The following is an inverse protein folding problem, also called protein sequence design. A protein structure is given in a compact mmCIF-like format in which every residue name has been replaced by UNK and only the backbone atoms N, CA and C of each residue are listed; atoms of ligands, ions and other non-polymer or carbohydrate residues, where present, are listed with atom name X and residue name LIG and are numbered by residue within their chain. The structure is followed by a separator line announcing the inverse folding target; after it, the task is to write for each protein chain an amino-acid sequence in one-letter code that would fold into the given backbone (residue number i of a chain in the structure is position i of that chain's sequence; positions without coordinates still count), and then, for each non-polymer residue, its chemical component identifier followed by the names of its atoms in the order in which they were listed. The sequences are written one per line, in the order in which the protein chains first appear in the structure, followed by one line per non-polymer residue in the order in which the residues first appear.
data_IF_725158104949
#
_entry.id   IF_725158104949
#
_cell.length_a   1.000
_cell.length_b   1.000
_cell.length_c   1.000
_cell.angle_alpha   90.00
_cell.angle_beta   90.00
_cell.angle_gamma   90.00
#
_symmetry.space_group_name_H-M   'P 1'
#
loop_
_entity.id
_entity.type
_entity.pdbx_description
1 polymer ?
#
# COMPACT_ATOMS: atom_id res chain seq x y z
N UNK A 1 13.86 8.60 4.96
CA UNK A 1 13.72 9.11 6.13
C UNK A 1 12.70 7.90 6.83
N UNK A 2 11.64 7.73 6.03
CA UNK A 2 10.62 7.12 7.12
C UNK A 2 10.97 5.60 7.43
N UNK A 3 11.57 4.96 6.76
CA UNK A 3 12.14 3.89 7.42
C UNK A 3 13.11 3.84 8.16
N UNK A 4 14.01 4.80 8.21
CA UNK A 4 15.04 5.08 9.60
C UNK A 4 13.84 5.61 10.90
N UNK A 5 12.87 6.43 10.78
CA UNK A 5 12.12 6.45 11.94
C UNK A 5 10.97 5.55 12.14
N UNK A 6 11.52 4.06 11.53
CA UNK A 6 10.44 3.25 11.28
C UNK A 6 8.82 3.19 11.74
N UNK A 7 7.95 4.16 10.31
CA UNK A 7 7.25 4.46 10.10
C UNK A 7 6.26 3.57 8.59
N UNK A 8 7.05 2.60 8.28
CA UNK A 8 6.98 1.39 7.21
C UNK A 8 6.99 0.18 8.26
N UNK A 9 5.85 -0.18 8.01
CA UNK A 9 5.58 -1.59 8.15
C UNK A 9 6.37 -2.84 7.19
N UNK A 10 5.83 -2.42 5.83
CA UNK A 10 6.29 -3.27 4.78
C UNK A 10 6.15 -2.85 3.65
N UNK A 11 6.72 -2.97 2.54
CA UNK A 11 7.00 -2.11 1.62
C UNK A 11 7.15 -2.98 0.55
N UNK A 12 6.53 -3.36 -0.98
CA UNK A 12 6.61 -3.64 -2.12
C UNK A 12 6.43 -2.71 -3.34
N UNK A 13 7.47 -3.04 -4.21
CA UNK A 13 7.26 -2.29 -5.76
C UNK A 13 6.56 -2.93 -6.61
N UNK A 14 6.09 -1.78 -7.03
CA UNK A 14 4.43 -2.55 -8.11
C UNK A 14 5.34 -3.14 -9.69
N UNK A 15 4.96 -4.18 -10.14
CA UNK A 15 5.44 -4.71 -10.63
C UNK A 15 4.43 -5.20 -11.75
N UNK A 16 4.74 -6.08 -13.31
CA UNK A 16 3.32 -6.90 -13.53
C UNK A 16 2.27 -7.42 -12.66
N UNK A 17 0.86 -7.07 -12.83
CA UNK A 17 0.01 -7.27 -12.08
C UNK A 17 -0.67 -6.35 -11.57
N UNK A 18 0.26 -5.06 -11.11
CA UNK A 18 -0.31 -3.67 -10.85
C UNK A 18 0.09 -3.55 -8.90
N UNK A 19 -0.93 -2.85 -8.80
CA UNK A 19 -0.95 -3.15 -7.07
C UNK A 19 -1.64 -4.44 -6.48
N UNK A 20 -2.39 -4.49 -7.33
CA UNK A 20 -3.52 -5.55 -7.00
C UNK A 20 -2.39 -6.77 -6.97
N UNK A 21 -1.85 -7.31 -7.35
CA UNK A 21 -1.04 -8.08 -7.38
C UNK A 21 0.13 -8.04 -6.58
N UNK A 22 0.52 -6.48 -5.96
CA UNK A 22 1.48 -6.62 -4.99
C UNK A 22 0.91 -7.18 -3.34
N UNK A 23 -0.72 -6.07 -3.57
CA UNK A 23 -0.67 -6.06 -1.98
C UNK A 23 -1.36 -7.61 -1.69
N UNK A 24 -1.72 -7.84 -2.76
CA UNK A 24 -2.32 -9.77 -2.69
C UNK A 24 -0.95 -10.54 -2.16
N UNK A 25 0.30 -10.43 -2.75
CA UNK A 25 1.91 -10.99 -2.27
C UNK A 25 1.64 -10.50 -0.84
N UNK A 26 1.61 -9.13 -0.68
CA UNK A 26 2.10 -8.71 0.70
C UNK A 26 1.31 -9.40 1.82
N UNK A 27 -0.35 -9.63 1.89
CA UNK A 27 -1.12 -9.44 2.63
C UNK A 27 -1.30 -11.71 2.86
N UNK A 28 -0.89 -12.49 1.45
CA UNK A 28 -1.21 -14.07 1.49
C UNK A 28 -0.07 -14.52 2.22
N UNK A 29 1.01 -13.96 2.35
CA UNK A 29 2.39 -14.54 2.51
C UNK A 29 2.05 -14.26 4.34
N UNK A 30 1.67 -13.27 4.78
CA UNK A 30 1.68 -12.54 6.32
C UNK A 30 0.15 -13.01 6.81
N UNK A 31 -1.14 -13.80 6.23
CA UNK A 31 -2.40 -14.55 6.27
C UNK A 31 -2.96 -12.97 6.78
N UNK A 32 -2.82 -11.96 6.18
CA UNK A 32 -3.95 -10.96 6.98
C UNK A 32 -4.99 -10.48 5.52
N UNK A 33 -6.13 -9.82 5.66
CA UNK A 33 -7.31 -9.58 5.51
C UNK A 33 -7.03 -8.17 4.48
N UNK A 34 -7.72 -7.78 3.97
CA UNK A 34 -7.24 -6.65 3.07
C UNK A 34 -8.68 -5.97 3.05
N UNK A 35 -9.03 -4.48 3.20
CA UNK A 35 -10.29 -3.73 3.18
C UNK A 35 -9.78 -2.42 2.18
N UNK A 36 -10.48 -2.58 0.88
CA UNK A 36 -10.09 -1.57 -0.09
C UNK A 36 -11.03 -0.13 0.23
N UNK A 37 -10.52 1.09 -0.10
CA UNK A 37 -11.34 2.40 0.15
C UNK A 37 -12.65 2.14 -1.10
N UNK A 38 -13.52 2.49 -1.02
CA UNK A 38 -14.70 2.08 -1.82
C UNK A 38 -14.81 2.80 -3.19
N UNK A 39 -14.12 3.90 -3.12
CA UNK A 39 -13.65 5.13 -4.61
C UNK A 39 -12.67 4.78 -5.66
N UNK A 40 -12.07 3.73 -5.14
CA UNK A 40 -10.77 2.83 -6.06
C UNK A 40 -11.52 2.11 -7.28
N UNK A 41 -11.14 2.84 -8.33
CA UNK A 41 -11.45 2.61 -9.81
C UNK A 41 -10.73 1.06 -9.83
N UNK A 42 -11.39 -0.29 -9.97
CA UNK A 42 -10.72 -1.65 -9.73
C UNK A 42 -9.85 -1.78 -10.76
N UNK A 43 -9.60 -1.04 -12.05
CA UNK A 43 -8.70 -0.68 -13.11
C UNK A 43 -7.69 -0.25 -12.81
N UNK A 44 -7.55 0.46 -11.67
CA UNK A 44 -6.51 1.53 -11.56
C UNK A 44 -5.58 0.57 -10.89
N UNK A 45 -6.20 -0.41 -10.06
CA UNK A 45 -5.33 -1.90 -9.11
C UNK A 45 -4.44 -2.61 -9.81
N UNK A 46 -4.91 -2.55 -11.45
CA UNK A 46 -4.33 -3.49 -12.41
C UNK A 46 -3.25 -2.30 -13.61
N UNK A 47 -3.61 -1.52 -13.23
CA UNK A 47 -2.60 -1.10 -14.00
C UNK A 47 -1.04 -0.72 -13.75
N UNK A 48 0.28 -0.98 -15.03
CA UNK A 48 1.36 -0.86 -14.74
C UNK A 48 1.72 0.82 -14.14
N UNK A 49 1.84 0.37 -12.90
CA UNK A 49 2.34 1.94 -12.02
C UNK A 49 3.86 1.63 -11.89
N UNK A 50 4.44 1.62 -12.73
CA UNK A 50 6.24 1.21 -12.76
C UNK A 50 6.56 2.35 -12.15
N UNK A 51 7.57 1.71 -11.01
CA UNK A 51 8.54 2.91 -10.43
C UNK A 51 7.78 3.08 -8.80
N UNK A 52 6.42 3.13 -9.05
CA UNK A 52 5.85 3.35 -7.90
C UNK A 52 5.89 2.13 -6.75
N UNK A 53 5.62 2.35 -5.35
CA UNK A 53 5.75 1.61 -4.27
C UNK A 53 4.22 1.38 -3.63
N UNK A 54 4.32 0.37 -2.95
CA UNK A 54 3.26 0.04 -2.02
C UNK A 54 3.67 0.12 -0.71
N UNK A 55 3.53 1.21 0.07
CA UNK A 55 3.45 0.90 1.37
C UNK A 55 2.82 0.96 2.73
N UNK A 56 3.00 -0.08 3.70
CA UNK A 56 2.01 -0.34 4.58
C UNK A 56 2.30 0.31 6.29
N UNK A 57 1.86 1.56 6.44
CA UNK A 57 2.27 2.10 8.03
C UNK A 57 1.18 1.90 8.67
N UNK A 58 1.60 2.02 10.22
CA UNK A 58 0.90 2.40 11.19
C UNK A 58 -0.14 3.48 10.91
N UNK A 59 -1.29 2.83 11.25
CA UNK A 59 -2.35 4.12 11.41
C UNK A 59 -1.88 5.57 11.93
N UNK A 60 -1.66 5.32 12.85
CA UNK A 60 -0.96 6.52 13.81
C UNK A 60 -0.19 7.55 12.87
N UNK A 61 0.07 7.09 11.65
CA UNK A 61 0.95 7.82 10.77
C UNK A 61 0.03 8.45 10.23
N UNK A 62 -0.14 9.83 10.02
CA UNK A 62 -0.51 10.55 8.82
C UNK A 62 0.33 10.95 7.65
N UNK A 63 -0.09 10.46 6.62
CA UNK A 63 0.74 10.21 5.15
C UNK A 63 1.03 11.89 4.42
N UNK A 64 0.13 12.52 4.57
CA UNK A 64 -0.28 13.97 4.08
C UNK A 64 1.20 14.62 4.75
N UNK A 65 1.67 14.79 5.74
CA UNK A 65 2.88 14.96 6.79
C UNK A 65 3.81 14.23 6.60
N UNK A 66 3.59 12.85 6.23
CA UNK A 66 4.91 11.62 6.04
C UNK A 66 5.62 12.27 4.49
N UNK A 67 4.71 12.39 3.49
CA UNK A 67 5.22 12.56 2.30
C UNK A 67 4.91 13.68 1.80
N UNK A 68 4.43 15.09 2.10
CA UNK A 68 4.04 16.15 1.95
C UNK A 68 3.83 16.46 0.42
N UNK A 69 4.59 16.85 -0.50
CA UNK A 69 4.18 17.02 -1.79
C UNK A 69 4.42 15.06 -2.89
N UNK A 70 4.77 14.32 -2.47
CA UNK A 70 5.07 13.28 -2.93
C UNK A 70 3.74 12.79 -3.11
N UNK A 71 3.00 12.32 -4.77
CA UNK A 71 1.97 12.29 -4.68
C UNK A 71 2.21 11.07 -4.43
N UNK A 72 0.89 10.44 -3.82
CA UNK A 72 0.19 8.89 -2.81
C UNK A 72 -0.95 9.21 -2.64
N UNK A 73 -1.41 7.87 -2.84
CA UNK A 73 -2.73 7.69 -2.25
C UNK A 73 -2.80 6.44 -1.52
N UNK A 74 -4.01 6.48 -0.42
CA UNK A 74 -4.36 5.66 0.47
C UNK A 74 -5.29 4.83 -0.04
N UNK A 75 -5.02 3.46 -0.44
CA UNK A 75 -6.10 2.16 -1.06
C UNK A 75 -6.86 1.36 -0.23
N UNK A 76 -6.33 1.82 1.05
CA UNK A 76 -6.96 0.49 2.03
C UNK A 76 -6.25 0.61 3.77
N UNK A 77 -6.68 -0.78 4.20
CA UNK A 77 -6.12 -0.99 5.73
C UNK A 77 -5.98 -2.59 5.12
N UNK A 78 -5.22 -3.05 6.06
CA UNK A 78 -4.66 -4.48 6.82
C UNK A 78 -5.76 -5.15 7.58
N UNK A 79 -5.91 -6.15 7.60
CA UNK A 79 -7.23 -6.77 8.58
C UNK A 79 -5.92 -7.64 9.39
N UNK A 80 -6.85 -8.15 10.44
CA UNK A 80 -5.61 -9.29 11.34
C UNK A 80 -5.96 -10.40 10.99
N UNK A 81 -7.22 -10.79 10.04
CA UNK A 81 -7.39 -12.01 9.82
C UNK A 81 -7.92 -11.72 8.01
N UNK A 82 -7.93 -12.94 7.81
CA UNK A 82 -8.15 -13.49 6.62
C UNK A 82 -9.69 -12.80 6.18
#
# INVERSE_FOLDING_TARGET
QLIKKRQILSAAVVKQGGVAAAITKMSFGNQLGLELEENLFSTDLFLPHHGSLVLEMPAVVNTEEAFGDIPHLVIGKTLEQP
#
